data_IF_990308984807
#
_entry.id   IF_990308984807
#
_cell.length_a   1.000
_cell.length_b   1.000
_cell.length_c   1.000
_cell.angle_alpha   90.00
_cell.angle_beta   90.00
_cell.angle_gamma   90.00
#
_symmetry.space_group_name_H-M   'P 1'
#
loop_
_entity.id
_entity.type
_entity.pdbx_description
1 polymer ?
#
# COMPACT_ATOMS: atom_id res chain seq x y z
N UNK A 1 19.69 10.77 8.48
CA UNK A 1 18.93 11.08 7.23
C UNK A 1 17.23 11.50 7.60
N UNK A 2 17.12 12.35 6.71
CA UNK A 2 15.54 12.38 6.67
C UNK A 2 14.66 11.61 5.91
N UNK A 3 14.31 11.10 6.37
CA UNK A 3 13.29 9.82 6.41
C UNK A 3 12.75 10.16 4.65
N UNK A 4 12.10 11.73 4.59
CA UNK A 4 11.09 12.56 3.58
C UNK A 4 11.58 12.08 2.54
N UNK A 5 13.07 12.47 2.86
CA UNK A 5 14.12 12.75 1.11
C UNK A 5 14.05 10.61 0.43
N UNK A 6 14.21 9.48 1.60
CA UNK A 6 14.57 8.28 1.23
C UNK A 6 12.89 7.91 0.55
N UNK A 7 11.89 8.69 0.97
CA UNK A 7 10.55 8.20 0.44
C UNK A 7 10.19 9.13 -0.57
N UNK A 8 10.23 10.05 -1.27
CA UNK A 8 9.77 11.34 -1.90
C UNK A 8 10.03 10.49 -3.29
N UNK A 9 8.81 10.40 -3.65
CA UNK A 9 8.45 9.91 -5.37
C UNK A 9 8.56 8.18 -5.36
N UNK A 10 8.50 7.38 -4.56
CA UNK A 10 8.39 6.34 -4.07
C UNK A 10 6.47 5.87 -4.41
N UNK A 11 6.47 4.60 -5.26
CA UNK A 11 5.11 3.90 -5.51
C UNK A 11 4.57 3.63 -4.34
N UNK A 12 3.48 4.00 -3.47
CA UNK A 12 3.82 2.89 -2.03
C UNK A 12 1.32 2.34 -2.63
N UNK A 13 1.20 1.42 -2.48
CA UNK A 13 0.09 0.70 -2.43
C UNK A 13 -0.18 0.60 -0.71
N UNK A 14 -1.57 1.49 -0.58
CA UNK A 14 -1.96 1.33 1.18
C UNK A 14 -3.27 1.09 1.05
N UNK A 15 -3.25 -0.76 1.93
CA UNK A 15 -4.97 -1.28 2.00
C UNK A 15 -5.52 -0.96 3.10
N UNK A 16 -6.52 -0.43 3.50
CA UNK A 16 -7.31 -0.96 4.86
C UNK A 16 -8.93 -0.57 4.45
N UNK A 17 -10.02 -1.63 4.93
CA UNK A 17 -11.00 -1.28 4.73
C UNK A 17 -11.46 0.22 5.76
N UNK A 18 -10.78 1.13 6.20
CA UNK A 18 -11.52 2.19 7.02
C UNK A 18 -10.73 3.21 6.25
N UNK A 19 -11.59 3.92 5.45
CA UNK A 19 -12.01 5.40 4.75
C UNK A 19 -10.81 6.30 4.76
N UNK A 20 -11.25 6.53 6.63
CA UNK A 20 -10.49 7.36 7.14
C UNK A 20 -9.24 7.05 7.60
N UNK A 21 -8.57 6.15 7.56
CA UNK A 21 -7.02 5.11 8.07
C UNK A 21 -6.60 5.71 6.33
N UNK A 22 -7.13 5.50 5.20
CA UNK A 22 -6.44 5.51 4.10
C UNK A 22 -6.48 7.04 3.69
N UNK A 23 -7.07 7.92 3.74
CA UNK A 23 -7.40 9.48 3.88
C UNK A 23 -5.83 9.88 5.23
N UNK A 24 -5.72 9.45 5.99
CA UNK A 24 -4.54 9.97 6.77
C UNK A 24 -3.66 9.39 6.54
N UNK A 25 -3.67 8.03 5.78
CA UNK A 25 -2.54 7.34 5.91
C UNK A 25 -1.53 8.73 4.11
N UNK A 26 -2.71 8.71 3.20
CA UNK A 26 -2.39 9.74 2.22
C UNK A 26 -1.64 10.46 2.63
N UNK A 27 -2.45 11.66 3.40
CA UNK A 27 -1.58 13.02 4.16
C UNK A 27 -0.21 12.60 4.37
N UNK A 28 0.29 11.50 5.44
CA UNK A 28 1.15 11.22 5.73
C UNK A 28 2.36 11.09 5.01
N UNK A 29 2.00 10.52 3.87
CA UNK A 29 2.55 9.99 2.68
C UNK A 29 2.46 10.71 1.52
N UNK A 30 2.19 12.14 1.75
CA UNK A 30 2.18 12.95 0.43
C UNK A 30 2.94 13.20 -0.49
N UNK A 31 4.49 12.86 0.02
CA UNK A 31 5.71 13.19 -0.73
C UNK A 31 5.92 11.73 -1.98
N UNK A 32 5.00 10.70 -1.23
CA UNK A 32 5.41 9.42 -2.54
C UNK A 32 4.28 9.43 -3.86
N UNK A 33 4.15 8.49 -4.56
CA UNK A 33 2.99 8.36 -5.73
C UNK A 33 2.15 7.15 -4.92
N UNK A 34 0.76 7.33 -4.51
CA UNK A 34 -0.18 6.47 -3.66
C UNK A 34 -1.21 6.10 -4.54
N UNK A 35 -1.36 4.87 -4.85
CA UNK A 35 -2.52 4.39 -4.86
C UNK A 35 -3.14 3.52 -3.27
N UNK A 36 -4.36 3.48 -3.71
CA UNK A 36 -5.20 3.13 -2.46
C UNK A 36 -6.32 1.76 -2.67
N UNK A 37 -6.78 1.09 -2.04
CA UNK A 37 -7.81 0.20 -1.63
C UNK A 37 -8.22 -0.01 -0.60
N UNK A 38 -9.44 0.05 -0.63
CA UNK A 38 -10.51 -0.83 0.32
C UNK A 38 -10.71 -2.34 0.72
N UNK A 39 -10.60 -2.94 0.04
CA UNK A 39 -11.00 -4.26 -0.28
C UNK A 39 -9.89 -5.16 -1.28
N UNK A 40 -9.70 -6.37 -0.57
CA UNK A 40 -9.19 -7.36 -1.50
C UNK A 40 -8.80 -7.78 -2.78
N UNK A 41 -9.85 -7.63 -3.36
CA UNK A 41 -10.23 -7.67 -4.70
C UNK A 41 -9.35 -6.47 -5.36
N UNK A 42 -9.72 -5.32 -4.72
CA UNK A 42 -8.86 -4.24 -6.09
C UNK A 42 -7.33 -4.12 -5.15
N UNK A 43 -6.93 -4.20 -4.06
CA UNK A 43 -5.70 -4.58 -3.52
C UNK A 43 -5.03 -5.61 -4.14
N UNK A 44 -5.69 -6.38 -4.38
CA UNK A 44 -4.93 -7.96 -5.59
C UNK A 44 -4.98 -7.43 -6.80
N UNK A 45 -6.01 -6.93 -7.71
CA UNK A 45 -5.81 -6.59 -8.90
C UNK A 45 -4.80 -5.35 -8.83
N UNK A 46 -4.41 -4.28 -7.99
CA UNK A 46 -3.61 -3.27 -8.22
C UNK A 46 -1.63 -4.15 -7.80
N UNK A 47 -1.92 -5.32 -6.92
CA UNK A 47 -0.69 -5.55 -6.30
C UNK A 47 -0.26 -6.76 -7.96
N UNK A 48 -1.30 -7.05 -8.87
CA UNK A 48 -1.24 -8.13 -9.86
C UNK A 48 -0.94 -7.23 -11.39
N UNK A 49 -1.38 -5.53 -11.27
CA UNK A 49 -1.13 -5.21 -12.50
C UNK A 49 -0.18 -4.03 -12.57
N UNK A 50 0.28 -3.53 -11.36
CA UNK A 50 1.22 -2.31 -11.15
C UNK A 50 2.54 -2.95 -10.32
N UNK A 51 3.21 -2.06 -10.06
CA UNK A 51 4.75 -1.63 -9.63
C UNK A 51 4.73 -1.17 -8.67
N UNK A 52 4.77 -1.24 -7.01
CA UNK A 52 5.16 -0.75 -6.31
C UNK A 52 6.79 -0.38 -5.41
N UNK A 53 6.89 0.04 -5.05
CA UNK A 53 8.06 0.54 -4.30
C UNK A 53 8.13 -0.49 -2.46
N UNK A 54 6.79 -0.12 -2.45
CA UNK A 54 6.27 -0.55 -0.68
C UNK A 54 4.64 -0.84 -1.29
N UNK A 55 4.06 -1.86 0.23
CA UNK A 55 2.89 -2.03 0.66
C UNK A 55 2.62 -1.93 1.83
N UNK A 56 1.54 -0.97 2.30
CA UNK A 56 1.11 -0.91 3.63
C UNK A 56 0.06 -1.71 3.69
N UNK A 57 -0.45 -3.18 4.74
CA UNK A 57 -1.68 -3.48 4.19
C UNK A 57 -2.15 -3.95 6.14
N UNK A 58 -3.43 -3.03 5.50
CA UNK A 58 -3.82 -3.73 7.09
C UNK A 58 -4.40 -5.29 7.14
N UNK A 59 -4.10 -5.90 8.16
CA UNK A 59 -3.91 -7.51 8.55
C UNK A 59 -5.57 -8.38 8.41
N UNK A 60 -6.48 -7.18 9.15
CA UNK A 60 -7.93 -7.26 9.34
C UNK A 60 -8.82 -6.61 8.31
N UNK A 61 -10.07 -7.10 8.48
CA UNK A 61 -10.94 -6.34 7.17
C UNK A 61 -10.55 -7.06 5.56
N UNK A 62 -9.04 -7.02 5.23
CA UNK A 62 -8.92 -7.38 3.56
C UNK A 62 -8.34 -8.16 3.62
N UNK A 63 -8.12 -9.16 4.26
CA UNK A 63 -7.26 -10.34 4.32
C UNK A 63 -6.05 -10.54 4.23
N UNK A 64 -5.17 -9.55 5.20
CA UNK A 64 -3.93 -8.66 4.84
C UNK A 64 -3.03 -10.21 4.74
N UNK A 65 -3.01 -11.04 5.31
CA UNK A 65 -2.20 -12.07 5.35
C UNK A 65 -2.27 -12.64 3.73
N UNK A 66 -3.39 -12.73 3.04
CA UNK A 66 -3.03 -13.24 1.62
C UNK A 66 -2.57 -12.10 0.66
N UNK A 67 -2.80 -10.97 1.14
CA UNK A 67 -2.21 -9.65 0.52
C UNK A 67 -0.63 -9.76 0.45
N UNK A 68 -0.19 -10.15 1.88
CA UNK A 68 1.29 -10.22 1.95
C UNK A 68 1.95 -11.02 1.27
N UNK A 69 1.38 -12.21 0.90
CA UNK A 69 1.67 -13.32 0.38
C UNK A 69 2.09 -12.87 -1.41
N UNK A 70 1.16 -12.01 -1.73
CA UNK A 70 0.82 -11.91 -2.90
C UNK A 70 2.58 -11.00 -3.27
N UNK A 71 2.12 -10.15 -2.29
CA UNK A 71 3.36 -8.47 -2.50
C UNK A 71 4.91 -9.63 -2.37
N UNK A 72 4.87 -10.37 -1.60
CA UNK A 72 6.18 -11.21 -1.21
C UNK A 72 6.53 -12.08 -2.59
N UNK A 73 5.65 -12.49 -3.26
CA UNK A 73 6.27 -12.98 -4.50
C UNK A 73 6.14 -12.09 -5.71
N UNK A 74 5.93 -10.74 -5.21
CA UNK A 74 6.61 -9.77 -5.94
C UNK A 74 7.49 -9.13 -5.66
N UNK A 75 8.70 -9.48 -4.65
CA UNK A 75 9.54 -8.67 -4.19
C UNK A 75 8.81 -7.21 -3.66
N UNK A 76 7.69 -7.23 -3.36
CA UNK A 76 7.05 -5.91 -2.57
C UNK A 76 7.53 -5.92 -1.05
N UNK A 77 8.18 -4.90 -0.44
CA UNK A 77 8.40 -5.11 0.81
C UNK A 77 7.35 -4.34 1.59
#
# INVERSE_FOLDING_TARGET
MDPKKILKGKRVLIVDDEEDILELLTELLDMCKIDRASTFEEAKELLETNFYDIAVLDIMGVRGYDLLEIANKKDIP
#
